data_IF_171468199945
#
_entry.id   IF_171468199945
#
_cell.length_a   1.000
_cell.length_b   1.000
_cell.length_c   1.000
_cell.angle_alpha   90.00
_cell.angle_beta   90.00
_cell.angle_gamma   90.00
#
_symmetry.space_group_name_H-M   'P 1'
#
loop_
_entity.id
_entity.type
_entity.pdbx_description
1 polymer ?
#
# COMPACT_ATOMS: atom_id res chain seq x y z
N UNK A 1 -25.09 -14.47 15.08
CA UNK A 1 -24.80 -14.95 13.42
C UNK A 1 -23.45 -14.42 13.32
N UNK A 2 -22.25 -14.82 12.25
CA UNK A 2 -21.34 -14.54 11.32
C UNK A 2 -21.96 -13.44 10.52
N UNK A 3 -21.78 -11.99 10.66
CA UNK A 3 -21.93 -11.75 9.06
C UNK A 3 -20.67 -11.38 8.86
N UNK A 4 -20.36 -12.17 7.55
CA UNK A 4 -19.09 -12.30 6.80
C UNK A 4 -18.83 -10.96 5.87
N UNK A 5 -18.22 -9.77 6.16
CA UNK A 5 -18.30 -8.65 5.65
C UNK A 5 -17.81 -8.50 4.11
N UNK A 6 -18.28 -8.39 3.05
CA UNK A 6 -17.98 -8.36 1.52
C UNK A 6 -17.58 -6.98 1.43
N UNK A 7 -16.25 -6.50 1.00
CA UNK A 7 -16.09 -5.33 0.45
C UNK A 7 -15.47 -5.59 -1.32
N UNK A 8 -15.35 -4.20 -1.54
CA UNK A 8 -15.23 -3.70 -3.25
C UNK A 8 -14.38 -2.61 -2.77
N UNK A 9 -13.22 -2.87 -3.58
CA UNK A 9 -11.65 -1.35 -3.56
C UNK A 9 -11.62 -1.37 -5.05
N UNK A 10 -11.49 -0.39 -5.43
CA UNK A 10 -11.20 0.05 -7.14
C UNK A 10 -10.26 1.36 -7.02
N UNK A 11 -9.30 0.59 -6.68
CA UNK A 11 -7.91 1.56 -6.96
C UNK A 11 -7.28 1.48 -8.30
N UNK A 12 -6.78 2.88 -8.66
CA UNK A 12 -6.24 2.92 -9.88
C UNK A 12 -4.95 3.86 -9.65
N UNK A 13 -3.72 3.44 -9.73
CA UNK A 13 -2.62 3.87 -9.46
C UNK A 13 -1.74 4.58 -10.68
N UNK A 14 -1.46 5.41 -10.88
CA UNK A 14 -0.52 6.44 -12.12
C UNK A 14 1.08 6.90 -11.91
N UNK A 15 1.38 6.62 -12.69
CA UNK A 15 2.91 6.66 -12.58
C UNK A 15 3.00 7.41 -13.81
N UNK A 16 4.78 8.06 -13.42
CA UNK A 16 4.73 8.94 -14.55
C UNK A 16 3.98 10.25 -15.18
N UNK A 17 2.96 10.68 -14.50
CA UNK A 17 2.26 11.85 -14.88
C UNK A 17 2.58 13.02 -14.63
N UNK A 18 2.43 14.21 -15.85
CA UNK A 18 2.88 15.68 -15.57
C UNK A 18 1.98 16.12 -14.74
N UNK A 19 0.35 15.70 -14.98
CA UNK A 19 -0.68 16.32 -14.58
C UNK A 19 -1.89 15.52 -14.36
N UNK A 20 -1.99 15.41 -12.95
CA UNK A 20 -3.30 14.91 -12.58
C UNK A 20 -3.78 15.63 -11.12
N UNK A 21 -5.05 15.69 -12.05
CA UNK A 21 -6.21 16.76 -10.97
C UNK A 21 -7.70 16.15 -10.88
N UNK A 22 -8.21 16.45 -9.81
CA UNK A 22 -9.59 16.70 -9.71
C UNK A 22 -10.70 17.33 -10.67
N UNK A 23 -11.16 16.35 -11.22
CA UNK A 23 -12.31 16.58 -12.25
C UNK A 23 -13.46 15.87 -12.46
N UNK A 24 -14.70 16.42 -12.00
CA UNK A 24 -15.98 16.01 -12.05
C UNK A 24 -16.69 16.45 -13.66
N UNK A 25 -15.63 15.99 -14.61
CA UNK A 25 -16.34 16.13 -16.31
C UNK A 25 -17.50 15.49 -16.05
N UNK A 26 -17.67 14.29 -16.00
CA UNK A 26 -18.97 13.45 -16.14
C UNK A 26 -20.39 14.70 -15.59
N UNK A 27 -19.68 14.53 -14.84
CA UNK A 27 -21.61 15.50 -13.54
C UNK A 27 -21.55 17.56 -14.50
N UNK A 28 -20.25 17.86 -15.26
CA UNK A 28 -20.45 19.26 -15.94
C UNK A 28 -20.82 18.65 -17.36
N UNK A 29 -20.35 17.03 -17.54
CA UNK A 29 -21.35 16.85 -19.44
C UNK A 29 -22.51 16.80 -19.02
N UNK A 30 -23.37 16.40 -17.60
CA UNK A 30 -24.61 15.91 -17.69
C UNK A 30 -24.64 14.42 -17.92
N UNK A 31 -23.59 13.48 -17.70
CA UNK A 31 -23.44 12.39 -18.33
C UNK A 31 -23.31 11.14 -17.27
N UNK A 32 -23.08 11.59 -16.06
CA UNK A 32 -22.49 11.37 -14.43
C UNK A 32 -24.16 10.07 -14.66
N UNK A 33 -24.03 9.05 -14.04
CA UNK A 33 -24.81 8.17 -13.21
C UNK A 33 -26.48 8.38 -12.77
N UNK A 34 -27.69 8.52 -12.75
CA UNK A 34 -28.41 8.54 -12.20
C UNK A 34 -28.49 8.32 -10.36
N UNK A 35 -27.73 7.76 -10.38
CA UNK A 35 -27.07 7.83 -8.67
C UNK A 35 -26.08 6.69 -8.51
N UNK A 36 -25.21 7.04 -7.81
CA UNK A 36 -24.22 5.95 -7.54
C UNK A 36 -23.75 6.60 -6.02
N UNK A 37 -22.51 5.33 -5.04
CA UNK A 37 -22.66 5.57 -3.91
C UNK A 37 -21.08 6.26 -3.04
N UNK A 38 -20.11 5.83 -4.53
CA UNK A 38 -19.22 6.68 -4.44
C UNK A 38 -18.48 6.77 -6.03
N UNK A 39 -17.98 7.46 -6.45
CA UNK A 39 -17.21 8.04 -7.20
C UNK A 39 -15.78 8.88 -7.17
N UNK A 40 -15.30 8.23 -8.70
CA UNK A 40 -13.50 8.89 -8.46
C UNK A 40 -13.51 9.78 -10.14
N UNK A 41 -13.44 10.60 -10.36
CA UNK A 41 -13.33 11.20 -11.46
C UNK A 41 -11.44 12.68 -11.13
N UNK A 42 -11.11 12.22 -13.07
CA UNK A 42 -9.84 12.42 -12.87
C UNK A 42 -9.84 13.13 -14.60
N UNK A 43 -8.74 14.31 -14.20
CA UNK A 43 -7.69 14.47 -15.53
C UNK A 43 -6.54 14.18 -15.72
N UNK A 44 -5.91 13.38 -16.49
CA UNK A 44 -4.47 13.06 -16.83
C UNK A 44 -3.88 13.71 -17.81
N UNK A 45 -2.96 14.05 -17.66
CA UNK A 45 -1.58 14.74 -18.37
C UNK A 45 -0.47 14.10 -18.35
N UNK A 46 -0.01 13.13 -19.32
CA UNK A 46 1.51 12.73 -19.14
C UNK A 46 2.03 12.10 -20.71
N UNK A 47 3.32 11.69 -20.54
CA UNK A 47 3.94 11.18 -21.37
C UNK A 47 4.54 9.45 -20.67
N UNK A 48 3.45 8.17 -21.37
CA UNK A 48 4.26 7.40 -21.16
C UNK A 48 4.04 6.95 -19.14
N UNK A 49 2.30 7.42 -18.88
CA UNK A 49 1.70 6.98 -17.85
C UNK A 49 1.64 5.54 -17.45
N UNK A 50 2.38 5.03 -16.82
CA UNK A 50 2.57 3.91 -16.13
C UNK A 50 0.88 3.66 -15.13
N UNK A 51 0.06 2.69 -15.80
CA UNK A 51 -1.19 3.07 -14.98
C UNK A 51 -1.42 0.89 -14.29
N UNK A 52 -1.46 1.52 -13.06
CA UNK A 52 -1.91 -0.49 -12.47
C UNK A 52 -3.52 -0.41 -11.91
N UNK A 53 -4.03 -1.02 -12.29
CA UNK A 53 -5.42 -1.45 -11.97
C UNK A 53 -5.41 -2.69 -10.61
N UNK A 54 -5.84 -2.26 -9.69
CA UNK A 54 -6.62 -3.04 -8.25
C UNK A 54 -7.84 -3.20 -8.09
N UNK A 55 -8.89 -4.16 -8.24
CA UNK A 55 -9.92 -4.63 -7.80
C UNK A 55 -9.73 -5.13 -6.42
N UNK A 56 -10.05 -4.68 -5.58
CA UNK A 56 -10.33 -6.05 -4.20
C UNK A 56 -11.64 -6.30 -4.11
N UNK A 57 -12.17 -7.88 -4.55
CA UNK A 57 -13.48 -8.00 -4.44
C UNK A 57 -13.77 -9.09 -3.67
N UNK A 58 -14.42 -8.75 -2.07
CA UNK A 58 -14.82 -10.09 -1.32
C UNK A 58 -13.52 -10.25 -0.48
N UNK A 59 -12.72 -9.80 -0.08
CA UNK A 59 -11.08 -9.67 0.24
C UNK A 59 -10.46 -10.25 -0.36
N UNK A 60 -10.43 -10.71 -1.81
CA UNK A 60 -9.17 -11.06 -2.39
C UNK A 60 -9.15 -10.19 -3.61
N UNK A 61 -7.72 -9.92 -3.45
CA UNK A 61 -6.95 -8.97 -4.53
C UNK A 61 -6.83 -9.57 -5.98
N UNK A 62 -7.16 -9.01 -6.83
CA UNK A 62 -6.93 -8.88 -8.47
C UNK A 62 -5.93 -7.94 -9.23
N UNK A 63 -5.73 -8.20 -9.90
CA UNK A 63 -4.40 -7.55 -10.84
C UNK A 63 -4.84 -7.07 -12.40
N UNK A 64 -4.82 -6.32 -13.21
CA UNK A 64 -5.25 -6.08 -14.40
C UNK A 64 -3.72 -5.71 -14.86
N UNK A 65 -2.91 -6.32 -15.88
CA UNK A 65 -1.76 -6.12 -16.70
C UNK A 65 -0.98 -5.50 -16.35
N UNK A 66 0.61 -5.61 -15.90
CA UNK A 66 1.63 -5.19 -16.23
C UNK A 66 1.64 -3.65 -16.62
N UNK A 67 2.81 -2.62 -16.03
CA UNK A 67 3.17 -0.98 -16.48
C UNK A 67 2.63 -0.97 -17.66
N UNK A 68 1.44 -0.86 -17.89
CA UNK A 68 0.60 -0.60 -19.21
C UNK A 68 1.19 1.14 -19.15
N UNK A 69 2.62 1.43 -20.21
CA UNK A 69 2.94 2.51 -20.88
C UNK A 69 1.58 3.29 -21.76
N UNK A 70 0.89 4.28 -21.41
CA UNK A 70 0.13 4.57 -22.11
C UNK A 70 0.44 5.34 -23.20
N UNK A 71 0.00 5.94 -24.20
CA UNK A 71 0.65 6.64 -25.15
C UNK A 71 -0.07 8.41 -24.67
N UNK A 72 1.60 9.36 -25.17
CA UNK A 72 0.79 10.11 -24.88
C UNK A 72 0.09 11.24 -25.02
N UNK A 73 -0.92 11.58 -23.79
CA UNK A 73 -2.27 12.14 -24.38
C UNK A 73 -2.87 12.54 -22.56
N UNK A 74 -3.74 13.36 -23.15
CA UNK A 74 -5.07 14.26 -22.11
C UNK A 74 -5.95 13.07 -22.50
N UNK A 75 -6.43 12.83 -21.15
CA UNK A 75 -7.36 11.59 -20.77
C UNK A 75 -8.11 12.09 -19.37
N UNK A 76 -9.09 11.82 -19.55
CA UNK A 76 -10.53 11.86 -18.31
C UNK A 76 -10.83 11.32 -18.27
N UNK A 77 -10.95 10.59 -16.70
CA UNK A 77 -11.35 9.23 -16.49
C UNK A 77 -12.18 9.29 -15.22
N UNK A 78 -13.35 8.78 -14.81
CA UNK A 78 -13.95 8.26 -14.11
C UNK A 78 -14.79 6.85 -13.72
N UNK A 79 -15.03 6.80 -12.72
CA UNK A 79 -15.23 5.44 -12.30
C UNK A 79 -16.14 6.04 -10.78
N UNK A 80 -17.72 4.88 -11.18
CA UNK A 80 -18.58 4.95 -10.12
C UNK A 80 -19.17 3.45 -9.70
N UNK A 81 -19.33 3.56 -8.33
CA UNK A 81 -19.74 2.43 -7.74
C UNK A 81 -21.48 2.72 -7.66
N UNK A 82 -21.92 1.75 -8.53
CA UNK A 82 -23.65 2.00 -8.07
C UNK A 82 -24.00 0.74 -7.59
N UNK A 83 -25.31 0.78 -6.11
CA UNK A 83 -25.65 -0.31 -5.58
C UNK A 83 -26.73 -0.55 -6.31
N UNK A 84 -26.97 -2.08 -6.40
CA UNK A 84 -28.45 -2.44 -7.07
C UNK A 84 -29.19 -3.17 -5.62
N UNK A 85 -29.01 -3.07 -4.88
CA UNK A 85 -29.85 -3.09 -3.79
C UNK A 85 -29.74 -2.55 -2.35
N UNK A 86 -30.92 -2.11 -1.84
CA UNK A 86 -30.84 -1.65 -0.60
C UNK A 86 -29.93 -2.38 0.42
N UNK A 87 -28.52 -1.67 0.57
CA UNK A 87 -27.90 -2.27 1.62
C UNK A 87 -27.45 -1.35 2.40
N UNK A 88 -26.57 -1.30 3.58
CA UNK A 88 -26.27 -0.66 4.41
C UNK A 88 -24.54 -0.87 3.92
N UNK A 89 -24.06 0.48 3.41
CA UNK A 89 -22.36 0.20 2.94
C UNK A 89 -21.83 1.07 4.00
N UNK A 90 -20.32 1.00 4.37
CA UNK A 90 -19.25 1.24 4.87
C UNK A 90 -18.57 2.16 3.81
N UNK A 91 -18.36 3.14 3.15
CA UNK A 91 -18.08 3.55 2.35
C UNK A 91 -16.26 4.39 2.93
N UNK A 92 -15.12 4.04 1.80
CA UNK A 92 -13.64 4.95 2.52
C UNK A 92 -13.92 5.42 1.02
N UNK A 93 -13.47 6.97 0.52
CA UNK A 93 -13.22 7.34 -0.48
C UNK A 93 -11.51 7.62 0.10
N UNK A 94 -10.74 7.30 -1.05
CA UNK A 94 -9.24 7.83 -0.52
C UNK A 94 -9.52 8.54 -2.08
N UNK A 95 -8.74 9.90 -1.59
CA UNK A 95 -8.27 11.18 -2.49
C UNK A 95 -7.16 10.79 -3.63
N UNK A 96 -7.37 11.53 -4.81
CA UNK A 96 -6.40 11.28 -5.51
C UNK A 96 -5.25 12.01 -5.44
N UNK A 97 -4.63 12.49 -4.75
CA UNK A 97 -3.34 12.99 -4.40
C UNK A 97 -3.26 11.87 -3.00
N UNK A 98 -2.24 11.51 -2.61
CA UNK A 98 -1.60 10.95 -1.29
C UNK A 98 -2.35 11.73 -0.11
N UNK A 99 -2.22 12.73 -0.39
CA UNK A 99 -2.30 13.76 0.80
C UNK A 99 -3.32 14.27 0.64
N UNK A 100 -4.82 13.88 0.32
CA UNK A 100 -6.02 14.01 0.75
C UNK A 100 -6.70 12.78 1.60
N UNK A 101 -7.41 13.50 2.31
CA UNK A 101 -7.91 12.90 3.45
C UNK A 101 -9.11 11.69 3.35
N UNK A 102 -8.28 10.15 3.21
CA UNK A 102 -9.77 9.67 3.18
C UNK A 102 -11.23 9.85 4.52
N UNK A 103 -12.00 10.10 3.44
CA UNK A 103 -13.69 10.17 4.11
C UNK A 103 -13.96 8.70 4.12
N UNK A 104 -14.17 8.77 5.93
CA UNK A 104 -15.19 7.58 5.64
C UNK A 104 -16.38 7.69 6.03
N UNK A 105 -17.36 7.68 5.32
CA UNK A 105 -18.95 6.97 5.81
C UNK A 105 -19.84 6.19 5.69
N UNK A 106 -20.84 5.94 6.69
CA UNK A 106 -21.20 4.55 6.61
C UNK A 106 -22.98 4.93 6.32
N UNK A 107 -23.03 5.54 4.97
CA UNK A 107 -24.51 5.90 4.27
C UNK A 107 -25.07 4.48 4.46
N UNK A 108 -26.66 4.84 4.67
CA UNK A 108 -27.47 3.64 3.92
C UNK A 108 -27.70 3.97 2.38
N UNK A 109 -27.11 3.72 1.65
CA UNK A 109 -27.16 3.87 -0.07
C UNK A 109 -27.94 3.08 -0.82
N UNK A 110 -29.05 3.72 -1.40
CA UNK A 110 -29.91 2.86 -2.12
C UNK A 110 -30.15 3.46 -3.71
N UNK A 111 -30.64 2.86 -4.23
CA UNK A 111 -30.27 3.24 -5.93
C UNK A 111 -31.74 2.79 -5.82
N UNK A 112 -33.14 3.29 -6.40
CA UNK A 112 -34.46 2.67 -6.54
C UNK A 112 -34.39 2.55 -8.00
N UNK A 113 -33.47 2.72 -8.54
CA UNK A 113 -33.43 2.42 -9.94
C UNK A 113 -33.13 1.06 -10.51
N UNK A 114 -33.81 0.55 -11.09
CA UNK A 114 -33.21 -0.79 -11.99
C UNK A 114 -31.68 -0.77 -12.25
N UNK A 115 -31.49 -1.64 -12.48
CA UNK A 115 -29.80 -2.08 -13.52
C UNK A 115 -29.77 -1.51 -15.02
N UNK A 116 -31.15 -1.94 -15.83
CA UNK A 116 -31.46 -1.51 -16.68
C UNK A 116 -31.58 -0.06 -16.84
N UNK A 117 -32.54 0.34 -16.09
CA UNK A 117 -32.73 1.72 -15.66
C UNK A 117 -31.58 2.91 -15.89
N UNK A 118 -30.41 2.32 -14.55
CA UNK A 118 -29.15 2.72 -14.49
C UNK A 118 -28.51 2.87 -16.02
N UNK A 119 -28.44 2.11 -16.80
CA UNK A 119 -27.72 1.88 -17.87
C UNK A 119 -28.67 2.74 -19.07
N UNK A 120 -29.69 2.40 -19.13
CA UNK A 120 -30.72 3.45 -19.87
C UNK A 120 -30.69 4.92 -19.82
N UNK A 121 -30.28 5.15 -19.22
CA UNK A 121 -30.46 7.02 -18.23
C UNK A 121 -29.19 7.22 -18.27
N UNK A 122 -28.01 6.60 -17.88
CA UNK A 122 -26.84 7.13 -18.30
C UNK A 122 -26.15 6.76 -19.90
N UNK A 123 -26.71 5.93 -20.90
CA UNK A 123 -25.99 5.96 -22.36
C UNK A 123 -27.38 6.92 -22.72
N UNK A 124 -28.59 7.25 -22.58
CA UNK A 124 -29.62 8.75 -22.94
C UNK A 124 -28.91 9.69 -22.42
N UNK A 125 -28.65 9.98 -21.54
CA UNK A 125 -27.44 11.41 -21.20
C UNK A 125 -26.80 11.51 -21.99
N UNK A 126 -25.41 10.45 -22.48
CA UNK A 126 -24.46 10.45 -23.36
C UNK A 126 -24.57 10.79 -24.79
N UNK A 127 -26.17 10.27 -25.22
CA UNK A 127 -26.53 10.48 -25.82
C UNK A 127 -26.89 11.77 -26.92
N UNK A 128 -27.73 12.81 -25.26
CA UNK A 128 -28.63 14.21 -25.52
C UNK A 128 -27.24 15.03 -25.26
N UNK A 129 -26.21 14.16 -24.93
CA UNK A 129 -24.58 15.17 -24.23
C UNK A 129 -24.42 15.33 -26.21
N UNK A 130 -25.05 15.04 -26.90
CA UNK A 130 -23.83 14.96 -28.67
C UNK A 130 -22.72 14.08 -28.67
N UNK A 131 -22.91 13.15 -27.89
CA UNK A 131 -21.82 11.40 -27.94
C UNK A 131 -22.55 10.39 -29.15
N UNK A 132 -21.82 10.01 -30.63
CA UNK A 132 -22.52 9.64 -31.56
C UNK A 132 -22.42 8.03 -31.13
N UNK A 133 -22.58 6.93 -30.85
CA UNK A 133 -21.88 5.15 -31.01
C UNK A 133 -21.60 5.37 -31.78
N UNK A 134 -20.30 4.42 -32.03
CA UNK A 134 -19.32 4.60 -33.24
C UNK A 134 -18.92 2.81 -32.91
N UNK A 135 -19.01 2.29 -31.70
CA UNK A 135 -18.60 1.30 -31.61
C UNK A 135 -19.45 0.39 -31.01
N UNK A 136 -20.08 -0.64 -30.51
CA UNK A 136 -20.82 -1.51 -29.46
C UNK A 136 -19.87 -2.80 -28.80
N UNK A 137 -19.61 -3.10 -27.65
CA UNK A 137 -19.05 -4.35 -27.13
C UNK A 137 -18.09 -4.54 -28.08
N UNK A 138 -16.92 -3.97 -26.91
CA UNK A 138 -15.61 -4.02 -27.68
C UNK A 138 -15.42 -4.94 -26.73
N UNK A 139 -14.83 -6.13 -27.73
CA UNK A 139 -14.44 -8.02 -27.18
C UNK A 139 -13.61 -7.78 -25.67
N UNK A 140 -14.27 -8.09 -24.97
CA UNK A 140 -13.32 -8.44 -23.75
C UNK A 140 -13.88 -9.66 -23.14
N UNK A 141 -13.02 -10.57 -22.73
CA UNK A 141 -13.43 -11.71 -21.55
C UNK A 141 -13.45 -11.29 -20.28
N UNK A 142 -15.03 -11.73 -20.47
CA UNK A 142 -14.92 -11.50 -18.44
C UNK A 142 -14.08 -12.15 -17.58
N UNK A 143 -13.87 -11.51 -16.40
CA UNK A 143 -12.68 -11.20 -15.79
C UNK A 143 -13.50 -12.04 -13.94
N UNK A 144 -12.38 -12.72 -13.10
CA UNK A 144 -12.71 -13.39 -12.14
C UNK A 144 -13.63 -12.54 -11.17
N UNK A 145 -13.30 -10.83 -10.94
CA UNK A 145 -14.11 -9.86 -10.68
C UNK A 145 -15.69 -9.48 -11.08
N UNK A 146 -15.32 -9.50 -12.22
CA UNK A 146 -16.50 -8.59 -13.08
C UNK A 146 -17.38 -9.39 -13.96
N UNK A 147 -18.53 -9.29 -13.82
CA UNK A 147 -19.14 -9.32 -15.15
C UNK A 147 -19.33 -8.36 -15.77
N UNK A 148 -19.01 -8.30 -16.74
CA UNK A 148 -19.13 -6.95 -17.87
C UNK A 148 -20.50 -6.98 -18.42
N UNK A 149 -21.55 -6.06 -18.79
CA UNK A 149 -22.77 -6.06 -19.09
C UNK A 149 -22.50 -5.58 -20.24
N UNK A 150 -22.32 -4.63 -20.34
CA UNK A 150 -21.87 -3.69 -21.90
C UNK A 150 -20.83 -2.72 -21.65
N UNK A 151 -20.75 -2.36 -22.75
CA UNK A 151 -19.48 -1.04 -23.51
C UNK A 151 -19.57 -0.38 -24.72
N UNK A 152 -19.17 0.63 -24.43
CA UNK A 152 -19.80 1.37 -25.67
C UNK A 152 -18.41 2.59 -26.26
N UNK A 153 -18.30 2.72 -27.52
CA UNK A 153 -17.31 3.93 -27.59
C UNK A 153 -18.10 4.85 -28.44
N UNK A 154 -17.90 5.94 -27.92
CA UNK A 154 -18.49 7.21 -28.67
C UNK A 154 -17.80 8.39 -29.33
N UNK A 155 -18.14 8.83 -30.30
CA UNK A 155 -17.79 9.91 -30.51
C UNK A 155 -18.18 11.39 -30.24
N UNK A 156 -17.59 12.39 -29.84
CA UNK A 156 -18.06 13.65 -29.45
C UNK A 156 -17.94 14.92 -30.13
N UNK A 157 -18.07 15.97 -29.59
CA UNK A 157 -17.47 17.41 -30.14
C UNK A 157 -16.09 17.22 -29.78
N UNK A 158 -16.20 17.03 -28.56
CA UNK A 158 -14.10 17.17 -27.71
C UNK A 158 -13.63 16.14 -27.77
N UNK A 159 -13.19 14.74 -28.88
CA UNK A 159 -13.17 14.01 -28.69
C UNK A 159 -13.55 12.23 -28.72
N UNK A 160 -13.61 11.47 -27.92
CA UNK A 160 -14.02 10.31 -27.71
C UNK A 160 -14.05 9.78 -26.13
N UNK A 161 -15.54 9.02 -26.08
CA UNK A 161 -15.81 8.58 -24.76
C UNK A 161 -16.00 6.88 -24.70
N UNK A 162 -15.27 6.05 -24.43
CA UNK A 162 -15.72 5.06 -23.98
C UNK A 162 -15.94 4.86 -22.48
N UNK A 163 -17.30 3.96 -22.22
CA UNK A 163 -18.01 4.23 -20.78
C UNK A 163 -18.29 1.92 -21.54
N UNK A 164 -18.17 1.98 -19.65
CA UNK A 164 -18.46 0.46 -19.29
C UNK A 164 -19.43 0.16 -18.15
N UNK A 165 -20.50 -1.11 -18.27
CA UNK A 165 -20.76 -0.99 -17.28
C UNK A 165 -20.96 -2.62 -16.72
N UNK A 166 -20.20 -2.95 -15.62
CA UNK A 166 -19.48 -4.58 -15.11
C UNK A 166 -20.39 -4.08 -13.27
N UNK A 167 -21.24 -5.73 -13.52
CA UNK A 167 -21.57 -5.94 -12.00
C UNK A 167 -20.43 -6.64 -11.53
N UNK A 168 -20.40 -6.56 -10.05
CA UNK A 168 -19.49 -6.74 -9.06
C UNK A 168 -19.81 -7.74 -8.87
N UNK A 169 -18.88 -9.04 -8.89
CA UNK A 169 -19.26 -10.68 -8.59
C UNK A 169 -19.35 -10.81 -7.10
N UNK A 170 -20.46 -11.71 -6.45
CA UNK A 170 -20.59 -11.72 -4.96
C UNK A 170 -21.08 -9.88 -4.23
N UNK A 171 -21.27 -9.04 -4.63
CA UNK A 171 -21.76 -7.71 -4.53
C UNK A 171 -22.97 -7.37 -5.39
N UNK A 172 -24.03 -6.45 -4.09
CA UNK A 172 -24.92 -6.07 -5.17
C UNK A 172 -24.62 -4.74 -5.68
N UNK A 173 -23.36 -4.42 -6.26
CA UNK A 173 -22.65 -3.43 -7.13
C UNK A 173 -22.88 -3.61 -8.53
N UNK A 174 -22.43 -1.99 -9.39
CA UNK A 174 -22.17 -2.26 -10.86
C UNK A 174 -20.90 -1.45 -10.51
N UNK A 175 -19.83 -1.47 -11.50
CA UNK A 175 -19.07 -0.14 -11.60
C UNK A 175 -19.09 0.00 -12.81
N UNK A 176 -19.53 1.79 -13.29
CA UNK A 176 -19.50 2.16 -14.31
C UNK A 176 -18.56 3.02 -14.36
N UNK A 177 -17.36 2.22 -15.54
CA UNK A 177 -16.28 3.01 -15.47
C UNK A 177 -16.05 3.69 -17.19
N UNK A 178 -15.73 4.83 -17.14
CA UNK A 178 -16.13 6.22 -18.20
C UNK A 178 -14.60 6.78 -18.49
N UNK A 179 -13.91 6.65 -19.78
CA UNK A 179 -12.83 7.64 -20.04
C UNK A 179 -12.85 7.84 -21.83
N UNK A 180 -12.52 9.16 -21.24
CA UNK A 180 -12.79 10.36 -22.48
C UNK A 180 -11.43 10.85 -22.60
N UNK A 181 -11.26 11.15 -24.45
CA UNK A 181 -10.13 12.11 -24.57
C UNK A 181 -10.14 12.25 -25.93
N UNK A 182 -9.11 13.40 -26.25
CA UNK A 182 -9.24 13.64 -28.08
C UNK A 182 -9.01 13.04 -28.97
N UNK A 183 -7.55 12.21 -28.38
CA UNK A 183 -7.39 10.70 -29.42
C UNK A 183 -8.20 9.18 -29.66
N UNK A 184 -9.11 8.66 -30.42
CA UNK A 184 -9.34 7.55 -30.28
C UNK A 184 -8.53 6.14 -29.70
N UNK A 185 -7.31 5.84 -30.29
CA UNK A 185 -6.35 5.63 -29.75
C UNK A 185 -5.72 5.24 -28.16
N UNK A 186 -5.73 6.61 -27.91
CA UNK A 186 -5.42 7.03 -26.19
C UNK A 186 -6.71 6.45 -25.17
N UNK A 187 -7.61 6.98 -25.89
CA UNK A 187 -8.82 6.35 -24.77
C UNK A 187 -9.31 4.94 -24.98
N UNK A 188 -8.79 4.24 -26.39
CA UNK A 188 -8.64 2.81 -26.18
C UNK A 188 -7.92 1.86 -25.48
N UNK A 189 -6.60 2.58 -25.38
CA UNK A 189 -5.66 2.44 -24.67
C UNK A 189 -5.79 2.02 -22.84
N UNK A 190 -6.16 3.18 -22.55
CA UNK A 190 -7.13 3.23 -21.27
C UNK A 190 -7.95 2.37 -20.78
N UNK A 191 -8.70 2.20 -21.41
CA UNK A 191 -9.72 1.48 -21.86
C UNK A 191 -9.89 0.14 -21.70
N UNK A 192 -8.89 -0.39 -22.40
CA UNK A 192 -8.51 -1.65 -22.31
C UNK A 192 -7.49 -2.20 -21.25
N UNK A 193 -7.08 -1.17 -20.22
CA UNK A 193 -6.23 -1.57 -19.25
C UNK A 193 -7.18 -1.64 -17.90
N UNK A 194 -7.98 -0.75 -17.98
CA UNK A 194 -9.01 -0.19 -16.96
C UNK A 194 -10.34 -1.18 -17.09
N UNK A 195 -10.43 -1.88 -18.41
CA UNK A 195 -11.76 -2.75 -18.44
C UNK A 195 -12.31 -3.81 -17.80
N UNK A 196 -13.09 -3.88 -17.34
CA UNK A 196 -14.09 -5.34 -16.30
C UNK A 196 -13.37 -6.70 -17.60
N UNK A 197 -13.33 -6.27 -18.83
CA UNK A 197 -12.61 -7.67 -19.30
C UNK A 197 -11.80 -7.81 -20.35
N UNK A 198 -10.71 -6.72 -19.38
CA UNK A 198 -9.43 -7.29 -19.29
C UNK A 198 -8.69 -8.54 -18.86
N UNK A 199 -7.85 -9.32 -18.80
CA UNK A 199 -7.49 -10.44 -18.09
C UNK A 199 -6.76 -10.18 -16.70
N UNK A 200 -7.66 -10.27 -15.45
CA UNK A 200 -7.57 -10.39 -14.55
C UNK A 200 -6.67 -11.38 -13.71
N UNK A 201 -5.15 -11.28 -13.51
CA UNK A 201 -4.97 -12.83 -12.45
C UNK A 201 -5.61 -12.39 -11.52
N UNK A 202 -5.66 -13.16 -10.35
CA UNK A 202 -6.02 -13.33 -9.07
C UNK A 202 -4.81 -13.57 -8.63
N UNK A 203 -4.39 -12.38 -7.67
CA UNK A 203 -3.47 -13.47 -6.13
C UNK A 203 -3.35 -14.23 -5.84
N UNK A 204 -2.93 -14.86 -6.30
CA UNK A 204 -2.72 -16.38 -6.37
C UNK A 204 -1.60 -15.89 -4.80
N UNK A 205 -2.18 -15.88 -3.79
CA UNK A 205 -0.67 -15.91 -2.41
C UNK A 205 0.30 -16.77 -2.70
N UNK A 206 0.14 -17.86 -4.16
CA UNK A 206 1.29 -18.10 -4.66
C UNK A 206 1.53 -18.67 -6.34
N UNK A 207 1.73 -18.15 -7.23
CA UNK A 207 2.49 -19.00 -8.22
C UNK A 207 3.08 -18.36 -9.15
N UNK A 208 4.42 -17.98 -8.38
CA UNK A 208 5.64 -17.77 -9.06
C UNK A 208 6.38 -18.94 -10.24
N UNK A 209 7.01 -19.31 -11.11
CA UNK A 209 7.65 -20.38 -12.48
C UNK A 209 8.06 -21.35 -11.23
N UNK A 210 7.42 -22.29 -11.52
CA UNK A 210 7.82 -24.03 -10.55
C UNK A 210 9.38 -24.02 -10.85
N UNK A 211 10.09 -23.21 -9.72
CA UNK A 211 11.63 -23.70 -9.63
C UNK A 211 11.34 -25.32 -8.89
N UNK A 212 11.44 -26.32 -9.86
CA UNK A 212 11.74 -27.41 -8.97
C UNK A 212 12.47 -27.81 -7.42
N UNK A 213 11.76 -27.66 -6.50
CA UNK A 213 12.25 -29.18 -5.63
C UNK A 213 13.85 -27.92 -4.71
N UNK A 214 13.36 -27.15 -3.95
CA UNK A 214 13.90 -26.78 -2.69
C UNK A 214 12.95 -26.43 -1.85
N UNK A 215 12.85 -26.84 -0.59
CA UNK A 215 11.77 -26.48 0.04
C UNK A 215 11.79 -24.67 0.42
N UNK A 216 10.42 -24.12 0.20
CA UNK A 216 10.43 -23.01 0.61
C UNK A 216 10.26 -22.61 2.15
N UNK A 217 11.10 -21.47 2.85
CA UNK A 217 10.54 -20.95 3.94
C UNK A 217 9.05 -20.11 4.26
N UNK A 218 8.67 -20.90 5.59
CA UNK A 218 7.04 -20.33 5.51
C UNK A 218 6.87 -19.76 7.13
N UNK A 219 5.73 -19.16 7.45
CA UNK A 219 5.44 -18.67 8.66
C UNK A 219 4.51 -20.13 8.78
N UNK A 220 4.62 -20.60 9.55
CA UNK A 220 3.94 -22.15 9.90
C UNK A 220 2.66 -21.41 11.12
N UNK A 221 1.59 -21.04 11.03
CA UNK A 221 0.24 -20.17 12.00
C UNK A 221 -0.63 -20.91 11.92
N UNK A 222 -1.25 -20.75 13.14
CA UNK A 222 -2.87 -20.70 13.28
C UNK A 222 -3.62 -20.09 14.17
N UNK A 223 -4.57 -19.30 13.90
CA UNK A 223 -5.04 -19.51 12.96
C UNK A 223 -4.30 -18.72 11.49
N UNK A 224 -4.73 -18.73 10.38
CA UNK A 224 -4.04 -17.69 9.49
C UNK A 224 -4.08 -16.62 9.76
N UNK A 225 -3.00 -15.59 9.48
CA UNK A 225 -3.04 -14.24 9.46
C UNK A 225 -2.12 -13.62 8.80
N UNK A 226 -2.47 -12.58 8.44
CA UNK A 226 -1.51 -11.47 6.98
C UNK A 226 -1.47 -10.15 8.18
N UNK A 227 0.23 -10.07 8.34
CA UNK A 227 0.49 -8.90 8.92
C UNK A 227 0.20 -7.47 7.89
N UNK A 228 -0.46 -6.40 8.67
CA UNK A 228 -0.37 -5.23 7.80
C UNK A 228 0.40 -4.87 7.88
N UNK A 229 0.39 -3.37 7.12
CA UNK A 229 1.58 -2.55 7.60
C UNK A 229 0.87 -1.70 8.35
N UNK A 230 1.27 -1.85 9.83
CA UNK A 230 1.27 -1.68 11.07
C UNK A 230 2.38 -0.28 11.16
N UNK A 231 2.29 0.97 10.14
CA UNK A 231 3.16 2.34 10.06
C UNK A 231 3.46 3.05 11.27
N UNK A 232 2.14 3.24 12.38
CA UNK A 232 1.95 3.86 13.24
C UNK A 232 2.53 3.20 14.11
N UNK A 233 2.42 2.10 14.36
CA UNK A 233 3.38 0.97 15.37
C UNK A 233 2.91 -0.22 15.90
N UNK A 234 3.40 -1.04 16.18
CA UNK A 234 3.00 -2.22 16.28
C UNK A 234 3.91 -2.63 17.81
N UNK A 235 3.50 -3.51 18.43
CA UNK A 235 3.97 -4.71 19.62
C UNK A 235 4.03 -6.14 19.41
N UNK A 236 4.68 -6.96 19.78
CA UNK A 236 4.54 -8.62 19.75
C UNK A 236 4.81 -8.72 20.95
N UNK A 237 3.78 -10.00 21.95
CA UNK A 237 3.90 -9.81 23.35
C UNK A 237 3.50 -11.68 22.76
N UNK A 238 4.54 -12.27 24.06
CA UNK A 238 4.85 -14.19 24.14
C UNK A 238 3.95 -14.12 25.67
N UNK A 239 3.02 -15.07 25.65
CA UNK A 239 2.50 -15.29 27.26
C UNK A 239 2.79 -15.98 27.81
N UNK A 240 3.34 -16.39 29.14
CA UNK A 240 3.71 -16.78 30.14
C UNK A 240 2.68 -17.55 31.31
N UNK A 241 2.04 -17.55 30.78
CA UNK A 241 0.58 -18.04 31.85
C UNK A 241 -0.01 -16.82 32.07
N UNK A 242 -0.34 -16.03 33.58
CA UNK A 242 -1.05 -14.82 33.43
C UNK A 242 0.01 -13.51 33.28
N UNK A 243 1.19 -13.74 32.67
CA UNK A 243 1.86 -12.83 32.25
C UNK A 243 2.31 -12.90 30.52
N UNK A 244 3.07 -11.57 30.55
CA UNK A 244 3.75 -11.65 29.41
C UNK A 244 5.01 -10.98 29.25
N UNK A 245 5.59 -11.36 27.97
CA UNK A 245 6.79 -10.49 27.75
C UNK A 245 6.97 -9.84 26.45
N UNK A 246 7.13 -8.16 26.31
CA UNK A 246 6.83 -7.57 25.34
C UNK A 246 8.05 -7.16 24.40
N UNK A 247 8.11 -7.02 23.14
CA UNK A 247 8.50 -6.70 21.73
C UNK A 247 8.07 -5.39 21.38
N UNK A 248 8.66 -4.03 21.11
CA UNK A 248 8.24 -3.01 20.63
C UNK A 248 9.20 -2.40 20.27
N UNK A 249 9.29 -2.17 19.03
CA UNK A 249 10.58 -1.75 17.92
C UNK A 249 10.76 -0.15 18.64
N UNK A 250 9.67 0.93 18.98
CA UNK A 250 9.84 2.00 19.71
C UNK A 250 10.62 3.00 18.88
N UNK A 251 10.28 2.87 17.26
CA UNK A 251 11.08 3.92 16.70
C UNK A 251 10.13 4.59 16.15
N UNK A 252 10.60 6.43 16.55
CA UNK A 252 10.02 7.28 15.79
C UNK A 252 11.15 8.34 14.95
N UNK A 253 10.28 8.96 14.13
CA UNK A 253 11.13 10.08 13.81
C UNK A 253 10.46 11.19 13.44
N UNK A 254 10.83 12.48 13.84
CA UNK A 254 9.95 13.21 13.61
C UNK A 254 10.81 14.63 13.06
N UNK A 255 10.51 15.41 11.31
CA UNK A 255 10.96 16.52 11.30
C UNK A 255 10.92 17.71 12.52
N UNK A 256 12.57 18.54 12.10
CA UNK A 256 13.09 19.45 12.96
C UNK A 256 12.23 20.63 12.15
N UNK A 257 11.43 21.64 13.44
CA UNK A 257 10.41 22.37 13.11
C UNK A 257 10.01 23.56 14.09
N UNK A 258 10.25 24.69 13.76
CA UNK A 258 9.08 25.87 14.67
C UNK A 258 7.88 25.74 14.61
N UNK A 259 7.28 25.68 15.88
CA UNK A 259 6.54 25.50 15.95
C UNK A 259 4.81 26.96 15.46
N UNK A 260 6.26 27.94 15.31
CA UNK A 260 5.55 29.10 14.16
C UNK A 260 5.48 29.01 12.70
N UNK A 261 6.10 27.96 12.53
CA UNK A 261 6.27 28.38 11.16
C UNK A 261 5.45 26.98 10.35
N UNK A 262 4.44 26.31 10.82
CA UNK A 262 4.20 24.63 10.79
C UNK A 262 2.10 24.92 10.66
N UNK A 263 1.77 24.81 9.67
CA UNK A 263 0.15 25.05 9.64
C UNK A 263 -0.25 23.43 8.86
N UNK A 264 -1.48 23.48 9.43
CA UNK A 264 -2.44 22.32 8.12
C UNK A 264 -1.99 22.70 6.58
N UNK A 265 -1.76 23.57 5.87
CA UNK A 265 -1.26 24.12 4.97
C UNK A 265 -0.05 24.51 4.75
N UNK A 266 1.12 24.07 5.16
CA UNK A 266 2.07 23.75 5.48
C UNK A 266 2.99 22.87 6.60
N UNK A 267 2.71 21.72 6.48
CA UNK A 267 3.29 20.64 7.69
C UNK A 267 4.87 20.88 7.11
N UNK A 268 5.74 20.31 8.03
CA UNK A 268 7.32 19.93 8.16
C UNK A 268 7.23 19.04 7.25
N UNK A 269 6.97 18.07 6.94
CA UNK A 269 6.94 16.55 6.32
C UNK A 269 5.93 15.37 6.40
N UNK A 270 6.35 14.56 6.00
CA UNK A 270 5.15 13.63 6.19
C UNK A 270 5.73 12.13 5.78
N UNK A 271 4.68 11.07 6.57
CA UNK A 271 5.22 9.93 6.58
C UNK A 271 4.29 9.09 6.09
N UNK A 272 4.60 8.06 4.64
CA UNK A 272 3.34 7.56 4.25
C UNK A 272 3.54 5.82 4.69
N UNK A 273 2.57 5.27 4.57
CA UNK A 273 2.29 3.98 4.74
C UNK A 273 2.78 3.21 2.92
N UNK A 274 3.80 2.88 2.88
CA UNK A 274 4.31 2.41 1.84
C UNK A 274 4.95 0.90 1.69
N UNK A 275 4.50 -0.23 1.17
CA UNK A 275 5.20 -2.00 0.85
C UNK A 275 6.39 -1.64 0.02
N UNK A 276 7.36 -0.82 0.20
CA UNK A 276 8.17 -0.46 -0.98
C UNK A 276 9.34 -1.82 -0.45
N UNK A 277 9.51 -2.57 0.28
CA UNK A 277 10.23 -3.94 0.53
C UNK A 277 9.64 -4.98 -0.74
N UNK A 278 8.41 -4.98 -0.99
CA UNK A 278 7.35 -6.18 -1.19
C UNK A 278 7.55 -5.13 -2.94
N UNK A 279 7.41 -4.01 -3.50
CA UNK A 279 7.63 -3.49 -4.35
C UNK A 279 8.73 -3.86 -5.39
N UNK A 280 10.15 -3.80 -4.67
CA UNK A 280 11.22 -4.27 -5.11
C UNK A 280 11.39 -5.87 -4.71
N UNK A 281 10.69 -6.73 -4.04
CA UNK A 281 10.77 -8.24 -4.16
C UNK A 281 11.70 -8.35 -2.54
N UNK A 282 12.04 -7.73 -1.79
CA UNK A 282 13.17 -7.81 -0.97
C UNK A 282 12.24 -8.21 0.32
N UNK A 283 11.38 -8.67 0.50
CA UNK A 283 10.50 -8.76 1.85
C UNK A 283 11.13 -10.20 2.75
N UNK A 284 11.37 -9.85 4.17
CA UNK A 284 11.92 -10.77 4.54
C UNK A 284 10.83 -11.97 4.82
N UNK A 285 10.99 -12.88 4.46
CA UNK A 285 10.08 -14.17 5.01
C UNK A 285 9.74 -14.18 6.24
N UNK A 286 8.74 -14.97 6.59
CA UNK A 286 8.35 -15.09 8.33
C UNK A 286 7.98 -14.15 9.08
N UNK A 287 7.87 -12.56 8.51
CA UNK A 287 7.69 -11.85 9.41
C UNK A 287 6.12 -12.01 10.16
N UNK A 288 5.42 -11.33 11.09
CA UNK A 288 4.68 -11.49 11.69
C UNK A 288 3.88 -10.45 11.93
N UNK A 289 4.89 -8.93 12.06
CA UNK A 289 4.52 -7.81 11.94
C UNK A 289 5.56 -7.02 11.66
N UNK A 290 5.59 -5.82 11.17
CA UNK A 290 6.75 -4.85 10.93
C UNK A 290 5.99 -3.39 10.52
N UNK A 291 6.61 -2.71 10.27
CA UNK A 291 6.11 -1.01 9.64
C UNK A 291 7.16 -1.04 8.24
N UNK A 292 6.01 -0.18 7.09
CA UNK A 292 6.50 -0.47 6.38
C UNK A 292 6.53 1.54 5.93
N UNK A 293 7.48 2.12 5.94
CA UNK A 293 7.07 3.81 5.74
C UNK A 293 8.07 4.24 4.65
N UNK A 294 7.94 5.70 3.74
CA UNK A 294 8.91 6.37 3.60
C UNK A 294 8.18 7.82 4.60
N UNK A 295 9.75 8.60 5.18
CA UNK A 295 9.64 9.64 5.46
C UNK A 295 10.12 10.92 4.64
N UNK A 296 9.13 11.95 4.68
CA UNK A 296 9.83 12.88 4.07
C UNK A 296 9.87 14.27 4.55
N UNK A 297 11.00 14.76 4.57
CA UNK A 297 10.86 16.51 4.86
C UNK A 297 10.52 17.30 4.00
N UNK A 298 9.89 18.80 4.08
CA UNK A 298 9.78 19.69 2.75
C UNK A 298 10.31 20.79 3.29
N UNK A 299 9.90 21.24 4.67
CA UNK A 299 10.90 22.63 4.83
C UNK A 299 11.37 22.30 5.72
N UNK A 300 12.13 21.46 6.14
CA UNK A 300 13.23 21.06 6.76
C UNK A 300 14.72 20.29 6.39
N UNK A 301 15.86 20.74 6.42
CA UNK A 301 17.13 20.15 6.04
C UNK A 301 17.09 18.86 7.48
N UNK A 302 16.54 18.90 8.60
CA UNK A 302 16.65 18.17 9.87
C UNK A 302 15.78 17.58 10.38
N UNK A 303 15.82 16.61 10.92
CA UNK A 303 15.06 15.44 11.52
C UNK A 303 15.66 14.88 12.68
N UNK A 304 14.94 14.96 13.77
CA UNK A 304 14.95 13.78 15.02
C UNK A 304 14.91 12.67 15.10
N UNK A 305 15.14 11.67 15.72
CA UNK A 305 14.80 10.51 15.65
C UNK A 305 14.37 10.00 17.18
N UNK A 306 14.03 8.90 17.72
CA UNK A 306 14.08 8.34 18.86
C UNK A 306 14.07 6.85 18.84
N UNK A 307 15.12 6.42 19.54
CA UNK A 307 15.11 4.61 19.41
C UNK A 307 14.78 4.51 20.80
N UNK A 308 13.71 3.68 21.02
CA UNK A 308 13.39 3.54 22.90
C UNK A 308 12.50 2.11 22.18
N UNK A 309 13.14 1.27 22.16
CA UNK A 309 12.36 -0.17 22.13
C UNK A 309 11.55 -0.94 23.66
N UNK A 310 10.73 -1.72 23.39
CA UNK A 310 10.36 -2.15 24.59
C UNK A 310 11.02 -2.84 24.39
N UNK A 311 11.65 -3.87 25.36
CA UNK A 311 12.25 -5.23 25.13
C UNK A 311 11.79 -5.94 26.83
N UNK A 312 11.14 -7.78 26.98
CA UNK A 312 11.27 -8.01 28.08
C UNK A 312 9.97 -6.98 28.88
N UNK A 313 9.24 -6.27 28.83
CA UNK A 313 8.58 -4.79 29.43
C UNK A 313 9.33 -3.97 30.22
N UNK A 314 10.91 -4.23 29.46
CA UNK A 314 11.57 -2.84 29.74
C UNK A 314 11.65 -1.70 28.95
N UNK A 315 10.43 -0.79 28.83
CA UNK A 315 10.64 0.62 28.20
C UNK A 315 11.82 1.34 27.91
N UNK A 316 12.19 1.91 26.77
CA UNK A 316 13.22 1.98 26.83
C UNK A 316 14.61 1.02 26.93
N UNK A 317 14.50 0.28 26.71
CA UNK A 317 15.38 -1.12 26.90
C UNK A 317 17.04 -0.11 25.97
N UNK A 318 17.11 0.20 25.12
CA UNK A 318 17.84 1.25 24.33
C UNK A 318 17.10 2.76 24.64
N UNK A 319 17.98 3.40 24.93
CA UNK A 319 17.53 5.09 24.89
C UNK A 319 18.80 6.12 24.02
N UNK A 320 18.32 5.91 22.94
CA UNK A 320 18.99 6.81 22.43
C UNK A 320 17.54 7.96 21.40
N UNK A 321 17.42 9.69 22.15
CA UNK A 321 16.87 10.30 22.15
C UNK A 321 17.76 11.59 21.21
N UNK A 322 16.65 12.11 20.36
CA UNK A 322 17.09 12.92 19.69
C UNK A 322 18.40 13.02 18.34
N UNK A 323 18.89 11.56 17.99
CA UNK A 323 19.59 12.02 17.30
C UNK A 323 19.07 12.63 16.10
N UNK A 324 20.64 13.70 15.45
CA UNK A 324 20.77 14.45 14.32
C UNK A 324 20.47 13.35 13.33
N UNK A 325 19.10 13.85 12.71
CA UNK A 325 19.09 12.89 11.22
C UNK A 325 19.11 14.02 10.47
N UNK A 326 20.03 13.72 8.54
CA UNK A 326 19.19 14.35 7.75
C UNK A 326 17.74 14.49 7.26
N UNK A 327 17.54 15.79 7.12
CA UNK A 327 15.82 15.78 5.97
C UNK A 327 16.05 14.99 4.83
N UNK A 328 15.05 14.91 4.28
CA UNK A 328 15.01 14.29 2.89
C UNK A 328 14.03 13.50 2.77
N UNK A 329 13.88 12.62 1.55
CA UNK A 329 13.15 11.43 1.39
C UNK A 329 14.40 9.96 1.95
N UNK A 330 13.62 8.66 3.15
CA UNK A 330 14.27 7.72 3.50
C UNK A 330 12.96 6.81 3.37
N UNK A 331 13.58 5.62 3.44
CA UNK A 331 12.60 4.24 3.16
C UNK A 331 12.92 3.80 4.29
N UNK A 332 12.21 3.18 5.38
CA UNK A 332 12.41 2.62 6.42
C UNK A 332 11.85 1.38 6.26
N UNK A 333 12.03 0.15 7.02
CA UNK A 333 10.91 -1.35 7.34
C UNK A 333 11.62 -1.69 8.29
N UNK A 334 10.70 -2.31 9.23
CA UNK A 334 10.83 -3.11 10.48
C UNK A 334 9.88 -4.09 10.31
N UNK A 335 10.84 -5.44 10.53
CA UNK A 335 9.58 -6.62 11.19
C UNK A 335 9.65 -7.18 12.04
N UNK A 336 9.61 -8.39 12.15
CA UNK A 336 9.82 -9.11 13.95
C UNK A 336 9.57 -10.46 12.99
N UNK A 337 10.34 -11.37 12.94
CA UNK A 337 10.36 -12.90 12.64
C UNK A 337 10.73 -14.05 14.17
N UNK A 338 9.45 -14.64 13.99
CA UNK A 338 8.89 -15.57 15.21
C UNK A 338 10.33 -16.75 14.90
N UNK A 339 11.29 -17.24 16.01
CA UNK A 339 11.86 -18.30 16.08
C UNK A 339 11.29 -19.64 16.67
N UNK A 340 11.07 -18.75 17.61
CA UNK A 340 9.77 -20.33 18.40
C UNK A 340 8.93 -20.51 18.25
N UNK A 341 8.39 -21.80 17.93
CA UNK A 341 7.19 -22.50 17.49
C UNK A 341 6.12 -22.30 19.13
N UNK A 342 5.64 -20.70 19.19
CA UNK A 342 5.15 -20.62 20.38
C UNK A 342 3.55 -19.97 20.42
N UNK A 343 2.95 -19.34 21.32
CA UNK A 343 1.61 -18.38 20.98
C UNK A 343 2.57 -17.13 21.13
N UNK A 344 2.03 -15.95 19.90
CA UNK A 344 2.05 -14.67 19.38
C UNK A 344 1.19 -14.11 20.14
N UNK A 345 1.08 -12.89 20.75
CA UNK A 345 -0.18 -11.65 20.62
C UNK A 345 0.46 -10.36 20.13
N UNK A 346 -0.10 -10.36 18.77
CA UNK A 346 0.37 -9.62 18.02
C UNK A 346 -0.60 -8.23 17.88
N UNK A 347 -0.15 -6.89 17.99
CA UNK A 347 -0.91 -5.72 17.99
C UNK A 347 -0.33 -4.28 17.18
N UNK A 348 -1.38 -4.60 16.67
CA UNK A 348 -0.87 -3.42 15.21
C UNK A 348 -1.64 -2.61 15.39
N UNK A 349 -1.13 -1.28 15.16
CA UNK A 349 -1.78 0.24 15.40
C UNK A 349 -2.14 0.34 13.98
N UNK A 350 -3.44 0.09 13.38
CA UNK A 350 -4.23 0.72 12.23
C UNK A 350 -4.25 2.10 12.07
N UNK A 351 -3.47 2.86 11.09
CA UNK A 351 -3.56 3.77 10.34
C UNK A 351 -4.85 4.53 10.35
N UNK A 352 -5.31 5.50 10.36
CA UNK A 352 -6.48 6.14 9.77
C UNK A 352 -6.27 6.97 8.28
N UNK A 353 -5.09 6.84 7.88
CA UNK A 353 -4.90 6.97 6.31
C UNK A 353 -3.55 6.69 5.98
N UNK A 354 -3.78 6.28 4.71
CA UNK A 354 -2.34 5.75 4.44
C UNK A 354 -0.72 6.95 4.59
N UNK A 355 -0.73 8.15 5.09
CA UNK A 355 0.35 8.77 5.34
C UNK A 355 -0.25 9.71 6.64
N UNK A 356 0.99 10.73 7.21
CA UNK A 356 0.43 11.68 8.27
C UNK A 356 1.55 12.80 8.10
N UNK A 357 1.07 13.55 8.29
CA UNK A 357 1.64 15.07 8.40
C UNK A 357 2.08 15.62 10.10
N UNK A 358 2.17 14.82 10.61
CA UNK A 358 3.00 14.87 12.16
C UNK A 358 1.79 16.38 12.69
N UNK A 359 1.01 16.48 12.52
CA UNK A 359 0.24 17.24 13.19
C UNK A 359 -1.16 16.78 13.27
N UNK A 360 -1.59 15.43 12.95
CA UNK A 360 -3.05 14.48 13.62
C UNK A 360 -2.42 13.20 13.92
N UNK A 361 -3.09 12.55 14.60
CA UNK A 361 -2.88 10.89 14.91
C UNK A 361 -2.80 10.49 13.97
N UNK A 362 -1.57 9.71 13.80
CA UNK A 362 -1.47 8.46 12.99
C UNK A 362 -2.37 7.36 13.40
N UNK A 363 -2.70 6.95 14.46
CA UNK A 363 -3.66 5.81 14.79
C UNK A 363 -5.11 6.04 14.79
N UNK A 364 -5.75 5.20 14.59
CA UNK A 364 -7.49 5.34 14.62
C UNK A 364 -8.01 4.30 15.40
N UNK A 365 -7.18 2.93 14.96
CA UNK A 365 -8.03 1.84 15.76
C UNK A 365 -6.29 0.90 15.92
N UNK A 366 -6.50 -0.08 16.85
CA UNK A 366 -5.90 -0.94 17.08
C UNK A 366 -6.14 -2.73 16.93
N UNK A 367 -6.15 -3.60 16.03
CA UNK A 367 -5.95 -4.83 15.85
C UNK A 367 -5.34 -5.79 16.65
N UNK A 368 -5.67 -6.29 17.63
CA UNK A 368 -5.14 -7.47 18.47
C UNK A 368 -5.45 -8.77 17.56
N UNK A 369 -4.37 -9.68 17.54
CA UNK A 369 -4.41 -11.12 16.78
C UNK A 369 -3.47 -12.00 17.38
N UNK A 370 -4.29 -12.94 18.10
CA UNK A 370 -3.04 -14.82 18.63
C UNK A 370 -2.99 -14.75 17.91
N UNK A 371 -1.71 -15.67 17.25
CA UNK A 371 -1.29 -16.40 16.64
C UNK A 371 -0.36 -17.35 17.67
N UNK A 372 -0.36 -18.86 16.96
CA UNK A 372 0.67 -19.99 17.32
C UNK A 372 1.73 -20.36 16.17
N UNK A 373 2.64 -20.03 16.26
CA UNK A 373 3.60 -20.28 14.78
C UNK A 373 5.11 -19.96 15.38
N UNK A 374 5.82 -20.12 13.76
CA UNK A 374 7.26 -20.06 13.90
C UNK A 374 7.73 -19.91 12.14
N UNK A 375 8.69 -19.35 12.31
CA UNK A 375 9.09 -19.84 10.63
C UNK A 375 9.83 -21.18 10.61
N UNK A 376 9.32 -21.84 9.41
CA UNK A 376 10.00 -23.21 9.20
C UNK A 376 11.29 -23.13 9.35
N UNK A 377 12.17 -22.01 8.82
CA UNK A 377 13.45 -22.10 8.26
C UNK A 377 13.99 -21.47 9.28
N UNK A 378 15.45 -21.82 9.68
CA UNK A 378 16.59 -20.98 10.43
C UNK A 378 16.59 -19.72 9.84
N UNK A 379 17.16 -18.95 10.85
CA UNK A 379 17.31 -17.34 10.57
C UNK A 379 18.26 -17.59 9.67
N UNK A 380 19.48 -18.05 9.79
CA UNK A 380 20.46 -18.09 8.90
C UNK A 380 20.06 -18.42 7.09
N UNK A 381 19.05 -19.37 7.21
CA UNK A 381 18.33 -19.78 5.68
C UNK A 381 17.92 -18.56 5.00
N UNK A 382 16.84 -17.72 6.44
CA UNK A 382 16.12 -15.84 6.28
C UNK A 382 17.00 -14.92 5.75
N UNK A 383 18.17 -14.84 6.26
CA UNK A 383 19.02 -13.99 5.89
C UNK A 383 20.08 -14.24 4.45
N UNK A 384 20.43 -15.40 4.37
CA UNK A 384 20.73 -15.83 2.97
C UNK A 384 19.98 -15.76 1.67
N UNK A 385 18.63 -15.93 1.75
CA UNK A 385 17.46 -15.15 0.89
C UNK A 385 17.12 -14.35 0.95
N UNK A 386 17.49 -13.54 1.81
CA UNK A 386 17.37 -12.00 1.83
C UNK A 386 18.41 -11.25 1.02
N UNK A 387 19.68 -11.93 1.00
CA UNK A 387 20.96 -11.14 0.82
C UNK A 387 21.01 -11.41 -0.89
N UNK A 388 20.21 -12.66 -1.22
CA UNK A 388 20.12 -12.99 -2.73
C UNK A 388 19.27 -12.95 -3.57
N UNK A 389 18.06 -12.21 -2.50
CA UNK A 389 17.16 -11.79 -3.57
C UNK A 389 17.76 -10.25 -3.29
N UNK A 390 18.07 -9.59 -2.79
CA UNK A 390 18.85 -7.67 -2.34
C UNK A 390 19.77 -7.76 -3.88
N UNK A 391 20.82 -8.75 -3.20
CA UNK A 391 21.77 -8.88 -4.90
C UNK A 391 21.21 -9.33 -6.28
N UNK A 392 20.20 -10.02 -6.25
CA UNK A 392 19.11 -10.55 -7.44
C UNK A 392 18.54 -9.21 -8.67
N UNK A 393 18.17 -7.80 -7.11
CA UNK A 393 17.75 -6.51 -7.92
C UNK A 393 19.00 -5.89 -8.10
N UNK A 394 20.39 -6.02 -8.39
CA UNK A 394 21.28 -5.46 -8.65
C UNK A 394 22.28 -4.41 -7.35
N UNK A 395 21.99 -5.06 -6.55
CA UNK A 395 22.24 -4.18 -5.07
C UNK A 395 23.96 -4.90 -4.88
N UNK A 396 25.26 -3.89 -4.98
CA UNK A 396 26.26 -4.66 -4.67
C UNK A 396 26.23 -4.30 -2.92
N UNK A 397 27.25 -5.34 -2.47
CA UNK A 397 27.79 -5.12 -0.76
C UNK A 397 28.44 -4.81 -0.72
N UNK A 398 28.74 -3.36 0.24
CA UNK A 398 29.42 -2.79 -0.04
C UNK A 398 30.32 -2.59 1.80
N UNK A 399 31.27 -2.65 2.39
CA UNK A 399 31.34 -2.64 3.79
C UNK A 399 30.96 -1.59 4.45
N UNK A 400 30.32 -2.33 5.75
CA UNK A 400 29.80 -0.80 6.66
C UNK A 400 30.71 -0.36 7.36
N UNK A 401 30.47 0.95 7.42
CA UNK A 401 31.71 1.88 8.67
C UNK A 401 31.34 1.29 9.93
N UNK A 402 30.47 1.13 10.49
CA UNK A 402 30.22 0.33 12.16
C UNK A 402 29.15 -0.59 11.61
N UNK A 403 30.20 -1.78 12.36
CA UNK A 403 29.20 -2.92 13.00
C UNK A 403 28.86 -2.49 14.06
N UNK A 404 27.36 -2.99 14.27
CA UNK A 404 26.61 -2.87 15.50
C UNK A 404 26.75 -4.03 16.85
N UNK A 405 27.60 -3.53 18.05
CA UNK A 405 28.04 -4.78 18.43
C UNK A 405 26.84 -4.92 19.59
N UNK A 406 27.03 -6.48 20.13
CA UNK A 406 26.36 -7.47 21.10
C UNK A 406 26.01 -6.38 22.25
N UNK A 407 24.66 -5.84 22.89
CA UNK A 407 24.59 -5.33 23.83
C UNK A 407 23.39 -6.46 25.06
N UNK A 408 22.93 -5.98 25.94
CA UNK A 408 22.07 -6.57 27.07
C UNK A 408 20.42 -6.88 26.24
N UNK A 409 20.07 -6.60 25.05
CA UNK A 409 18.81 -6.81 24.73
C UNK A 409 18.80 -7.05 23.39
N UNK A 410 20.03 -7.22 22.45
CA UNK A 410 20.49 -7.67 21.29
C UNK A 410 21.58 -8.11 20.95
N UNK A 411 21.21 -9.02 20.10
CA UNK A 411 22.20 -9.76 19.56
C UNK A 411 22.45 -9.40 17.85
N UNK A 412 23.63 -8.54 16.96
CA UNK A 412 23.44 -8.49 16.12
C UNK A 412 23.76 -10.19 15.24
N UNK A 413 23.36 -10.77 14.17
CA UNK A 413 22.82 -11.51 13.16
C UNK A 413 23.89 -11.65 12.43
N UNK A 414 23.50 -10.14 11.43
CA UNK A 414 23.71 -9.85 10.10
C UNK A 414 23.79 -9.09 9.87
N UNK A 415 24.39 -7.54 9.44
CA UNK A 415 24.35 -6.31 9.25
C UNK A 415 25.02 -5.85 8.15
N UNK A 416 24.52 -5.58 6.92
CA UNK A 416 25.40 -5.10 5.58
C UNK A 416 24.90 -3.95 4.97
N UNK A 417 25.51 -3.51 4.37
CA UNK A 417 25.28 -2.50 3.19
C UNK A 417 25.67 -2.18 1.71
N UNK A 418 24.52 -1.98 1.04
CA UNK A 418 24.50 -2.26 -0.40
C UNK A 418 24.12 -1.10 -0.94
N UNK A 419 24.41 -1.14 -2.34
CA UNK A 419 24.44 0.09 -3.22
C UNK A 419 24.19 -0.59 -4.35
N UNK A 420 23.33 0.46 -5.22
CA UNK A 420 22.70 0.50 -6.57
C UNK A 420 22.54 2.04 -7.17
N UNK A 421 23.49 2.28 -7.90
CA UNK A 421 23.55 3.54 -8.52
C UNK A 421 24.22 4.30 -7.28
N UNK A 422 22.84 5.45 -7.00
CA UNK A 422 23.10 6.87 -6.21
C UNK A 422 22.14 5.91 -4.83
N UNK A 423 21.95 4.48 -4.75
CA UNK A 423 20.62 4.24 -3.82
C UNK A 423 21.64 3.69 -2.93
N UNK A 424 21.50 3.52 -1.43
CA UNK A 424 21.67 2.86 -0.23
C UNK A 424 20.73 2.06 0.49
N UNK A 425 21.10 1.27 0.92
CA UNK A 425 20.35 0.17 1.13
C UNK A 425 20.85 -0.76 2.47
N UNK A 426 20.68 -0.38 3.76
CA UNK A 426 20.63 -0.91 5.09
C UNK A 426 19.94 -1.98 5.32
N UNK A 427 20.65 -2.80 5.98
CA UNK A 427 19.50 -4.01 6.30
C UNK A 427 20.51 -4.79 7.63
N UNK A 428 20.01 -4.79 8.81
CA UNK A 428 20.13 -5.53 9.66
C UNK A 428 19.48 -6.63 10.14
N UNK A 429 19.87 -7.21 10.99
CA UNK A 429 19.62 -8.75 11.58
C UNK A 429 19.70 -8.59 12.90
N UNK A 430 18.82 -8.56 14.04
CA UNK A 430 19.34 -9.03 15.18
C UNK A 430 18.83 -9.44 16.02
N UNK A 431 18.84 -10.59 17.05
CA UNK A 431 18.63 -11.49 17.87
C UNK A 431 17.41 -10.56 19.19
N UNK A 432 16.22 -10.36 19.56
CA UNK A 432 15.47 -10.00 20.33
C UNK A 432 15.64 -11.15 21.75
N UNK A 433 16.75 -10.41 22.82
CA UNK A 433 17.42 -11.57 23.70
C UNK A 433 16.18 -11.82 24.67
N UNK A 434 15.95 -13.21 24.62
CA UNK A 434 14.90 -13.83 26.04
C UNK A 434 13.15 -13.57 25.41
N UNK A 435 13.13 -13.40 23.95
CA UNK A 435 11.52 -13.25 23.12
C UNK A 435 11.82 -14.04 22.23
N UNK A 436 12.95 -14.76 21.64
CA UNK A 436 12.94 -15.97 20.75
C UNK A 436 12.28 -15.17 19.46
N UNK A 437 12.51 -13.76 19.08
CA UNK A 437 12.07 -13.09 18.28
C UNK A 437 13.55 -12.47 17.30
N UNK A 438 13.51 -12.11 15.91
CA UNK A 438 14.23 -11.33 15.13
C UNK A 438 13.96 -10.60 14.75
N UNK A 439 14.56 -9.22 14.94
CA UNK A 439 13.99 -7.90 14.30
C UNK A 439 14.77 -7.80 13.55
N UNK A 440 14.28 -7.66 12.32
CA UNK A 440 14.55 -6.82 10.62
C UNK A 440 14.81 -5.38 10.49
N UNK A 441 15.79 -4.63 10.24
CA UNK A 441 15.79 -3.20 10.40
C UNK A 441 15.74 -2.94 8.36
N UNK A 442 15.63 -2.34 7.96
CA UNK A 442 15.76 -2.14 6.56
C UNK A 442 15.79 -0.55 6.09
N UNK A 443 16.87 0.08 6.00
CA UNK A 443 16.57 1.64 5.22
C UNK A 443 17.11 1.83 4.46
N UNK A 444 16.67 2.75 3.40
CA UNK A 444 16.63 3.22 1.83
C UNK A 444 16.68 4.39 1.90
N UNK A 445 17.58 5.24 0.89
CA UNK A 445 17.70 6.47 0.52
C UNK A 445 19.52 6.74 0.45
N UNK A 446 19.92 7.79 0.01
CA UNK A 446 20.94 8.35 -0.16
C UNK A 446 21.90 7.59 0.55
N UNK A 447 23.35 7.37 0.38
CA UNK A 447 24.62 7.45 1.17
C UNK A 447 24.35 8.16 2.60
N UNK A 448 24.57 9.37 2.92
CA UNK A 448 24.49 10.19 4.28
C UNK A 448 23.51 9.93 4.95
N UNK A 449 22.24 10.21 4.67
CA UNK A 449 20.85 9.45 5.11
C UNK A 449 20.97 8.51 5.35
N UNK A 450 21.26 7.18 5.25
CA UNK A 450 21.18 5.73 5.02
C UNK A 450 22.11 5.80 6.39
N UNK A 451 23.35 6.14 6.50
CA UNK A 451 24.65 6.25 7.45
C UNK A 451 23.49 6.46 8.61
N UNK A 452 23.54 8.08 8.72
CA UNK A 452 22.90 8.91 10.13
C UNK A 452 21.73 7.76 10.70
N UNK A 453 20.35 7.05 9.86
CA UNK A 453 19.69 6.92 9.98
C UNK A 453 20.07 5.12 10.76
N UNK A 454 21.14 4.60 10.03
CA UNK A 454 21.32 3.32 10.66
C UNK A 454 21.88 3.42 11.93
N UNK A 455 22.76 4.50 12.30
CA UNK A 455 23.39 4.93 13.17
C UNK A 455 22.26 4.98 14.38
N UNK A 456 21.19 6.27 14.34
CA UNK A 456 20.47 6.28 15.46
C UNK A 456 19.42 5.05 15.49
N UNK A 457 19.38 4.23 14.75
CA UNK A 457 18.13 3.07 14.98
C UNK A 457 18.91 1.44 15.15
N UNK A 458 19.77 1.43 14.62
CA UNK A 458 20.36 0.26 14.97
C UNK A 458 20.09 -0.77 15.85
N UNK A 459 19.70 -2.10 16.55
CA UNK A 459 19.70 -2.29 17.83
C UNK A 459 20.70 -2.74 18.55
N UNK A 460 21.80 -2.81 17.90
CA UNK A 460 23.62 -2.85 18.54
C UNK A 460 23.78 -1.87 19.50
N UNK A 461 25.18 -1.52 20.42
CA UNK A 461 25.80 -0.46 20.65
C UNK A 461 26.60 -0.40 19.51
N UNK A 462 26.86 1.01 19.51
CA UNK A 462 27.91 1.76 18.54
C UNK A 462 29.26 2.47 19.01
N UNK A 463 29.60 1.64 20.42
CA UNK A 463 30.68 2.18 21.22
C UNK A 463 31.81 1.83 20.52
N UNK A 464 32.61 2.75 20.23
CA UNK A 464 33.47 2.86 20.18
C UNK A 464 34.61 3.45 21.60
#
# INVERSE_FOLDING_TARGET
MNRTIKGFDDRILFENTDRLEREDWPSALGIAPPCFMAKGALHIEGENVGTTYRPVVGFTEYYGVENATMPKGEVYLAHYAVPTAGVIWRIREYGVYPEDRAREETPVAECNCSLEDIIKATLGRIEKGGFIEIESSLKTSENNCFELITSRLYKGPEGYLYVEFARVRGLDLIRVLMVMGRERGVVEAYSRALSAGGPLEEVNAGSWPEHRNMSACKLSMNPEFTPVNAWPGWSVRRPLGNLYVEYNDGLTIMPQFSPKNVSSENPPGALYGVDWPSRIGITPTCAIAGSQVAFVTWNTENATGSFCPTVRNKLCAINRQSPFLPGGKVYLATYVIPQANTTWVIQENLACRGWNNFLEPATCRKRETTIRGACTCPVEAIITRLDEAIRGKGFEEIPPEVEPAENEYFKPLSVKLYRKDDQYLYVEFAQVKGMDLVRVLMIMGDEETVKAYAEAFTAGSIEG
#
